data_IF_476976641054
#
_entry.id   IF_476976641054
#
_cell.length_a   1.000
_cell.length_b   1.000
_cell.length_c   1.000
_cell.angle_alpha   90.00
_cell.angle_beta   90.00
_cell.angle_gamma   90.00
#
_symmetry.space_group_name_H-M   'P 1'
#
loop_
_entity.id
_entity.type
_entity.pdbx_description
1 polymer ?
#
# COMPACT_ATOMS: atom_id res chain seq x y z
N UNK A 1 -13.95 36.32 -50.99
CA UNK A 1 -12.92 35.47 -51.60
C UNK A 1 -12.69 34.15 -50.95
N UNK A 2 -13.48 33.38 -50.48
CA UNK A 2 -13.80 31.98 -50.03
C UNK A 2 -12.63 31.19 -49.80
N UNK A 3 -12.89 31.05 -48.65
CA UNK A 3 -12.15 30.30 -47.69
C UNK A 3 -12.47 28.88 -48.03
N UNK A 4 -12.26 27.71 -48.61
CA UNK A 4 -12.47 26.69 -48.68
C UNK A 4 -12.27 25.74 -47.23
N UNK A 5 -13.62 24.96 -46.51
CA UNK A 5 -13.78 24.06 -45.63
C UNK A 5 -13.37 22.59 -46.13
N UNK A 6 -12.19 22.35 -45.75
CA UNK A 6 -11.82 21.41 -45.85
C UNK A 6 -12.22 20.12 -45.28
N UNK A 7 -12.94 19.15 -45.44
CA UNK A 7 -13.65 18.15 -44.93
C UNK A 7 -13.15 17.17 -44.64
N UNK A 8 -13.21 16.84 -43.51
CA UNK A 8 -12.35 15.25 -42.94
C UNK A 8 -12.86 13.50 -43.23
N UNK A 9 -13.37 13.67 -44.81
CA UNK A 9 -14.45 12.43 -44.72
C UNK A 9 -13.85 11.71 -46.22
N UNK A 10 -12.14 12.32 -46.37
CA UNK A 10 -11.34 11.72 -47.69
C UNK A 10 -10.20 10.84 -47.68
N UNK A 11 -9.96 10.01 -46.53
CA UNK A 11 -8.41 9.59 -45.76
C UNK A 11 -8.74 8.22 -45.95
N UNK A 12 -10.01 7.57 -46.09
CA UNK A 12 -10.00 6.00 -46.61
C UNK A 12 -10.31 5.84 -47.95
N UNK A 13 -9.40 5.74 -48.56
CA UNK A 13 -9.13 5.23 -50.39
C UNK A 13 -8.90 3.22 -50.03
N UNK A 14 -10.36 3.16 -50.18
CA UNK A 14 -9.95 1.82 -50.30
C UNK A 14 -8.91 1.04 -51.71
N UNK A 15 -8.46 0.15 -50.50
CA UNK A 15 -7.66 -0.90 -51.41
C UNK A 15 -7.82 -2.73 -51.01
N UNK A 16 -9.22 -3.33 -51.61
CA UNK A 16 -9.58 -4.80 -52.07
C UNK A 16 -8.30 -5.41 -51.89
N UNK A 17 -8.17 -6.27 -50.76
CA UNK A 17 -7.09 -7.82 -50.58
C UNK A 17 -7.79 -8.61 -50.57
N UNK A 18 -8.16 -9.55 -51.27
CA UNK A 18 -8.23 -11.11 -51.29
C UNK A 18 -8.89 -11.61 -50.10
N UNK A 19 -10.14 -12.33 -50.00
CA UNK A 19 -10.47 -13.21 -48.93
C UNK A 19 -9.80 -14.51 -49.47
N UNK A 20 -8.84 -14.81 -48.29
CA UNK A 20 -8.47 -16.59 -48.25
C UNK A 20 -9.09 -16.43 -46.58
N UNK A 21 -10.59 -17.34 -46.87
CA UNK A 21 -10.88 -18.12 -45.58
C UNK A 21 -9.90 -19.14 -45.16
N UNK A 22 -9.07 -18.84 -44.09
CA UNK A 22 -8.60 -19.62 -43.35
C UNK A 22 -9.77 -19.94 -42.11
N UNK A 23 -9.84 -20.69 -41.89
CA UNK A 23 -10.60 -21.56 -40.33
C UNK A 23 -9.54 -21.36 -39.62
N UNK A 24 -9.27 -20.34 -38.89
CA UNK A 24 -8.73 -20.27 -37.60
C UNK A 24 -9.31 -21.32 -36.57
N UNK A 25 -8.42 -22.45 -36.18
CA UNK A 25 -9.06 -22.83 -34.66
C UNK A 25 -8.98 -21.69 -34.01
N UNK A 26 -9.85 -21.34 -32.91
CA UNK A 26 -9.53 -20.56 -31.46
C UNK A 26 -8.27 -21.31 -31.23
N UNK A 27 -7.23 -20.58 -31.64
CA UNK A 27 -6.28 -20.51 -30.42
C UNK A 27 -6.00 -20.18 -29.45
N UNK A 28 -5.79 -20.60 -28.33
CA UNK A 28 -5.45 -19.52 -27.19
C UNK A 28 -5.23 -18.46 -27.51
N UNK A 29 -5.64 -16.93 -26.72
CA UNK A 29 -5.14 -15.88 -26.91
C UNK A 29 -3.41 -15.79 -26.43
N UNK A 30 -3.40 -16.64 -25.41
CA UNK A 30 -2.03 -16.25 -24.56
C UNK A 30 -0.68 -17.08 -25.72
N UNK A 31 -1.15 -17.99 -26.17
CA UNK A 31 -0.51 -18.53 -27.91
C UNK A 31 -0.73 -17.44 -28.90
N UNK A 32 -0.87 -16.77 -29.08
CA UNK A 32 -1.05 -15.59 -30.20
C UNK A 32 -0.02 -14.64 -29.55
N UNK A 33 -0.60 -14.15 -28.27
CA UNK A 33 0.20 -13.07 -27.84
C UNK A 33 1.85 -13.31 -27.53
N UNK A 34 1.79 -14.62 -27.09
CA UNK A 34 3.24 -14.91 -27.08
C UNK A 34 4.37 -15.38 -28.65
N UNK A 35 3.74 -15.51 -29.85
CA UNK A 35 4.15 -15.78 -31.19
C UNK A 35 4.21 -14.00 -31.55
N UNK A 36 3.28 -13.04 -31.31
CA UNK A 36 3.46 -11.75 -31.36
C UNK A 36 4.68 -10.93 -31.14
N UNK A 37 5.14 -11.61 -29.88
CA UNK A 37 6.53 -11.23 -29.17
C UNK A 37 7.98 -11.90 -29.54
N UNK A 38 7.76 -12.97 -30.29
CA UNK A 38 8.96 -13.45 -30.74
C UNK A 38 9.54 -14.06 -29.33
N UNK A 39 8.90 -14.24 -28.46
CA UNK A 39 8.83 -15.35 -26.99
C UNK A 39 8.73 -16.66 -27.66
N UNK A 40 9.53 -17.52 -27.46
CA UNK A 40 9.42 -19.02 -27.72
C UNK A 40 8.65 -19.29 -26.89
N UNK A 41 7.73 -20.69 -26.37
CA UNK A 41 7.22 -20.87 -25.55
C UNK A 41 8.05 -21.68 -24.60
N UNK A 42 8.84 -22.02 -25.41
CA UNK A 42 10.03 -22.90 -24.04
C UNK A 42 10.89 -22.43 -23.70
N UNK A 43 10.74 -20.88 -23.53
CA UNK A 43 11.96 -20.11 -22.98
C UNK A 43 11.62 -19.61 -21.53
N UNK A 44 9.99 -19.91 -21.35
CA UNK A 44 9.34 -19.50 -19.97
C UNK A 44 9.28 -21.06 -18.79
N UNK A 45 9.12 -20.91 -17.97
CA UNK A 45 9.16 -22.35 -17.26
C UNK A 45 7.42 -22.56 -16.90
N UNK A 46 6.82 -23.30 -16.52
CA UNK A 46 5.23 -23.52 -16.51
C UNK A 46 5.27 -22.85 -15.27
N UNK A 47 4.48 -21.74 -15.66
CA UNK A 47 3.78 -20.76 -14.61
C UNK A 47 2.04 -21.13 -14.05
N UNK A 48 1.79 -22.44 -14.39
CA UNK A 48 0.45 -22.85 -14.18
C UNK A 48 0.52 -22.88 -12.72
N UNK A 49 -0.50 -22.46 -12.18
CA UNK A 49 -0.79 -23.07 -10.43
C UNK A 49 -1.21 -24.44 -10.36
N UNK A 50 -0.20 -25.01 -9.40
CA UNK A 50 -0.57 -25.92 -9.19
C UNK A 50 -0.91 -26.27 -7.62
N UNK A 51 -0.37 -25.55 -6.60
CA UNK A 51 -1.25 -25.40 -4.93
C UNK A 51 -1.25 -23.81 -4.65
N UNK A 52 -2.04 -24.02 -3.13
CA UNK A 52 -1.63 -22.98 -2.65
C UNK A 52 -1.49 -23.16 -0.94
N UNK A 53 -0.84 -22.77 -0.72
CA UNK A 53 -0.59 -23.03 1.00
C UNK A 53 -0.67 -22.08 1.88
N UNK A 54 -0.85 -22.15 3.06
CA UNK A 54 -1.03 -21.34 4.09
C UNK A 54 0.02 -21.44 5.33
N UNK A 55 0.95 -21.01 5.30
CA UNK A 55 1.97 -21.32 6.83
C UNK A 55 1.43 -20.63 7.85
N UNK A 56 0.96 -21.53 8.69
CA UNK A 56 0.58 -20.57 10.17
C UNK A 56 2.16 -20.24 11.05
N UNK A 57 2.53 -19.11 11.51
CA UNK A 57 3.79 -19.21 12.08
C UNK A 57 3.64 -18.48 13.32
N UNK A 58 4.59 -18.90 14.08
CA UNK A 58 3.96 -18.49 15.57
C UNK A 58 5.20 -17.13 15.29
N UNK A 59 5.15 -15.64 15.83
CA UNK A 59 5.44 -14.71 15.63
C UNK A 59 5.40 -13.72 16.75
N UNK A 60 5.56 -14.45 18.05
CA UNK A 60 5.24 -13.72 19.91
C UNK A 60 6.76 -13.54 19.51
N UNK A 61 7.28 -12.05 20.27
CA UNK A 61 8.15 -11.76 20.58
C UNK A 61 8.82 -10.56 19.31
N UNK A 62 8.01 -10.62 18.45
CA UNK A 62 8.43 -9.53 17.32
C UNK A 62 7.21 -8.78 17.63
N UNK A 63 8.00 -8.00 18.25
CA UNK A 63 6.41 -6.83 19.00
C UNK A 63 6.02 -5.71 17.82
N UNK A 64 5.36 -5.76 17.18
CA UNK A 64 4.02 -4.83 16.53
C UNK A 64 2.75 -4.70 17.46
N UNK A 65 2.55 -3.52 18.42
CA UNK A 65 2.04 -2.79 19.22
C UNK A 65 0.47 -3.40 19.36
N UNK A 66 0.11 -4.40 17.81
CA UNK A 66 -1.14 -4.71 17.61
C UNK A 66 -1.11 -6.05 16.45
N UNK A 67 0.02 -7.16 17.17
CA UNK A 67 0.74 -7.89 16.13
C UNK A 67 -0.49 -9.16 16.58
N UNK A 68 -1.02 -10.17 16.27
CA UNK A 68 -1.21 -10.94 16.80
C UNK A 68 -0.09 -12.27 17.07
N UNK A 69 -0.08 -13.11 17.84
CA UNK A 69 0.88 -13.62 18.34
C UNK A 69 1.44 -14.79 17.28
N UNK A 70 0.64 -14.73 16.10
CA UNK A 70 0.61 -15.80 14.68
C UNK A 70 0.53 -14.70 13.83
N UNK A 71 1.57 -14.97 12.54
CA UNK A 71 1.74 -15.04 11.32
C UNK A 71 1.01 -15.39 10.32
N UNK A 72 0.21 -15.31 9.25
CA UNK A 72 0.16 -16.07 8.29
C UNK A 72 0.68 -15.84 7.00
N UNK A 73 1.67 -16.61 6.13
CA UNK A 73 2.20 -16.31 5.26
C UNK A 73 1.40 -17.37 4.22
N UNK A 74 0.95 -16.88 3.10
CA UNK A 74 0.33 -17.58 1.77
C UNK A 74 1.53 -17.91 0.80
N UNK A 75 1.45 -18.83 0.11
CA UNK A 75 2.40 -19.39 -0.55
C UNK A 75 1.70 -19.97 -1.81
N UNK A 76 1.71 -19.08 -3.19
CA UNK A 76 0.69 -19.88 -4.51
C UNK A 76 2.20 -20.68 -5.43
N UNK A 77 1.99 -21.60 -5.67
CA UNK A 77 3.26 -22.53 -6.69
C UNK A 77 2.48 -23.12 -7.56
N UNK A 78 3.99 -22.94 -8.27
CA UNK A 78 3.24 -22.99 -10.29
C UNK A 78 4.25 -24.75 -10.37
N UNK A 79 3.39 -25.17 -11.75
CA UNK A 79 4.29 -26.45 -11.77
C UNK A 79 5.84 -26.42 -11.95
N UNK A 80 6.51 -25.40 -12.32
CA UNK A 80 7.88 -25.76 -12.24
C UNK A 80 8.28 -25.02 -10.67
N UNK A 81 7.44 -25.29 -9.97
CA UNK A 81 8.34 -24.99 -8.16
C UNK A 81 8.57 -23.71 -7.98
N UNK A 82 7.87 -22.71 -9.14
CA UNK A 82 7.90 -21.00 -8.59
C UNK A 82 7.56 -20.69 -7.23
N UNK A 83 7.68 -20.42 -6.24
CA UNK A 83 6.64 -19.37 -5.39
C UNK A 83 6.49 -18.40 -5.27
N UNK A 84 4.99 -17.96 -5.24
CA UNK A 84 4.82 -16.60 -4.61
C UNK A 84 4.36 -16.27 -3.75
N UNK A 85 4.83 -15.32 -2.95
CA UNK A 85 4.64 -15.07 -1.42
C UNK A 85 4.01 -13.77 -0.88
N UNK A 86 3.16 -13.80 0.20
CA UNK A 86 2.77 -12.63 0.67
C UNK A 86 2.26 -13.22 2.86
N UNK A 87 1.58 -12.25 3.17
CA UNK A 87 0.85 -12.28 4.40
C UNK A 87 -0.37 -12.06 3.79
N UNK A 88 -1.55 -12.94 4.69
CA UNK A 88 -2.38 -12.39 4.73
C UNK A 88 -2.78 -11.74 5.43
N UNK A 89 -2.08 -10.89 6.63
CA UNK A 89 -2.04 -9.82 7.70
C UNK A 89 -3.16 -10.27 8.69
N UNK A 90 -3.52 -9.18 9.40
CA UNK A 90 -4.51 -9.02 10.66
C UNK A 90 -5.69 -9.85 10.37
N UNK A 91 -6.41 -10.41 9.06
CA UNK A 91 -7.77 -10.75 8.40
C UNK A 91 -7.89 -11.94 8.55
N UNK A 92 -7.17 -12.74 9.66
CA UNK A 92 -7.20 -13.57 10.62
C UNK A 92 -8.42 -14.86 10.14
N UNK A 93 -8.46 -15.35 9.16
CA UNK A 93 -9.18 -16.92 8.58
C UNK A 93 -8.36 -17.37 7.48
N UNK A 94 -7.33 -18.06 7.76
CA UNK A 94 -6.72 -18.93 6.88
C UNK A 94 -7.55 -20.05 5.81
N UNK A 95 -8.13 -20.40 6.61
CA UNK A 95 -9.07 -21.69 5.72
C UNK A 95 -9.94 -20.80 5.17
N UNK A 96 -10.31 -19.72 4.88
CA UNK A 96 -11.38 -19.14 4.28
C UNK A 96 -10.46 -18.42 2.72
N UNK A 97 -10.02 -18.02 3.19
CA UNK A 97 -8.64 -17.13 2.33
C UNK A 97 -8.12 -18.51 1.34
N UNK A 98 -7.89 -19.85 2.09
CA UNK A 98 -6.72 -20.66 1.27
C UNK A 98 -8.32 -21.40 0.18
N UNK A 99 -9.74 -21.22 0.67
CA UNK A 99 -10.45 -22.20 -0.56
C UNK A 99 -11.23 -21.29 -1.21
N UNK A 100 -10.71 -19.94 -0.71
CA UNK A 100 -11.09 -18.75 -1.85
C UNK A 100 -9.90 -18.56 -2.98
N UNK A 101 -8.56 -18.51 -2.50
CA UNK A 101 -7.39 -18.60 -3.46
C UNK A 101 -7.37 -19.84 -4.53
N UNK A 102 -7.66 -20.79 -3.41
CA UNK A 102 -7.44 -22.15 -4.75
C UNK A 102 -8.62 -22.14 -6.18
N UNK A 103 -9.84 -21.65 -5.33
CA UNK A 103 -10.86 -21.76 -6.32
C UNK A 103 -10.42 -20.44 -7.84
N UNK A 104 -10.03 -19.43 -7.12
CA UNK A 104 -9.61 -18.08 -8.00
C UNK A 104 -7.92 -18.85 -8.91
N UNK A 105 -7.55 -19.52 -8.29
CA UNK A 105 -6.20 -19.63 -9.63
C UNK A 105 -5.31 -20.95 -9.90
N UNK A 106 -6.06 -21.64 -9.17
CA UNK A 106 -5.60 -23.29 -9.54
C UNK A 106 -6.04 -23.52 -11.11
N UNK A 107 -4.93 -24.58 -11.74
CA UNK A 107 -4.68 -24.63 -13.17
C UNK A 107 -4.61 -23.36 -13.81
N UNK A 108 -4.75 -21.84 -13.06
CA UNK A 108 -4.62 -20.51 -14.37
C UNK A 108 -3.07 -20.48 -14.06
N UNK A 109 -2.53 -19.48 -15.42
CA UNK A 109 -1.08 -18.96 -15.39
C UNK A 109 -0.75 -17.70 -14.66
N UNK A 110 0.13 -17.90 -13.52
CA UNK A 110 0.89 -17.00 -12.68
C UNK A 110 0.62 -15.67 -13.97
N UNK A 111 0.64 -15.71 -15.03
CA UNK A 111 0.93 -14.60 -16.42
C UNK A 111 -0.48 -13.89 -16.38
N UNK A 112 -1.59 -14.46 -16.08
CA UNK A 112 -3.22 -13.94 -16.24
C UNK A 112 -3.29 -12.87 -14.63
N UNK A 113 -2.34 -12.22 -14.46
CA UNK A 113 -2.61 -11.65 -13.34
C UNK A 113 -3.68 -10.06 -13.45
N UNK A 114 -4.06 -9.84 -14.23
CA UNK A 114 -5.24 -9.28 -15.09
C UNK A 114 -6.74 -9.62 -14.80
N UNK A 115 -6.33 -10.90 -15.11
CA UNK A 115 -7.16 -11.69 -14.91
C UNK A 115 -8.76 -11.99 -13.38
N UNK A 116 -7.29 -11.59 -12.47
CA UNK A 116 -7.94 -12.02 -10.97
C UNK A 116 -8.16 -10.57 -10.66
N UNK A 117 -7.82 -9.43 -10.76
CA UNK A 117 -7.68 -8.11 -10.49
C UNK A 117 -9.17 -7.56 -10.62
N UNK A 118 -10.36 -7.84 -9.78
CA UNK A 118 -11.39 -7.55 -10.50
C UNK A 118 -11.17 -5.90 -10.70
N UNK A 119 -11.79 -5.84 -11.92
CA UNK A 119 -11.92 -4.21 -11.91
C UNK A 119 -13.41 -4.24 -11.62
N UNK A 120 -13.22 -2.66 -10.48
CA UNK A 120 -13.92 -2.10 -9.46
C UNK A 120 -15.67 -2.13 -10.41
N UNK A 121 -16.46 -3.01 -10.01
CA UNK A 121 -17.84 -2.55 -9.99
C UNK A 121 -18.11 -1.49 -9.35
N UNK A 122 -18.07 -0.21 -10.44
CA UNK A 122 -18.69 1.22 -9.73
C UNK A 122 -19.83 1.07 -9.20
N UNK A 123 -21.14 0.09 -9.28
CA UNK A 123 -22.27 -0.13 -8.82
C UNK A 123 -22.29 -0.72 -7.52
N UNK A 124 -21.72 -1.19 -7.10
CA UNK A 124 -21.11 -2.50 -6.24
C UNK A 124 -20.44 -1.76 -4.46
N UNK A 125 -19.60 -0.92 -4.80
CA UNK A 125 -18.76 -0.09 -3.79
C UNK A 125 -18.97 1.08 -3.30
N UNK A 126 -19.68 1.93 -3.69
CA UNK A 126 -20.44 3.60 -3.06
C UNK A 126 -20.83 3.08 -1.61
N UNK A 127 -20.44 1.65 -1.03
CA UNK A 127 -21.30 1.99 0.44
C UNK A 127 -20.23 1.53 1.73
N UNK A 128 -18.95 1.61 0.77
CA UNK A 128 -17.74 1.23 1.86
C UNK A 128 -17.30 2.43 3.26
N UNK A 129 -17.82 3.58 2.74
CA UNK A 129 -17.57 4.67 3.59
C UNK A 129 -17.78 4.51 5.42
N UNK A 130 -17.52 3.19 5.94
CA UNK A 130 -17.83 3.08 7.24
C UNK A 130 -16.49 2.42 8.18
N UNK A 131 -15.61 1.55 7.24
CA UNK A 131 -14.22 1.12 7.62
C UNK A 131 -14.10 1.80 8.48
N UNK A 132 -13.69 3.25 8.59
CA UNK A 132 -13.45 4.24 9.41
C UNK A 132 -13.36 4.18 10.67
N UNK A 133 -15.38 4.20 10.20
CA UNK A 133 -16.31 4.49 11.34
C UNK A 133 -16.04 3.31 12.66
N UNK A 134 -15.64 2.05 12.00
CA UNK A 134 -15.54 1.28 13.15
C UNK A 134 -14.13 1.32 14.23
N UNK A 135 -13.10 2.14 13.58
CA UNK A 135 -12.15 2.73 14.43
C UNK A 135 -12.55 3.80 15.18
N UNK A 136 -12.91 4.11 16.32
CA UNK A 136 -12.86 5.00 17.42
C UNK A 136 -12.25 6.11 17.33
N UNK A 137 -11.98 7.20 17.65
CA UNK A 137 -10.97 8.60 17.23
C UNK A 137 -10.16 7.84 18.01
N UNK A 138 -8.71 8.12 17.82
CA UNK A 138 -7.55 7.36 17.80
C UNK A 138 -7.48 8.25 19.65
N UNK A 139 -7.60 7.69 20.51
CA UNK A 139 -7.07 7.57 21.95
C UNK A 139 -6.23 6.68 22.43
N UNK A 140 -5.32 7.37 23.33
CA UNK A 140 -4.05 6.86 23.48
C UNK A 140 -4.41 5.28 23.31
N UNK A 141 -3.15 4.85 22.48
CA UNK A 141 -2.97 3.33 22.64
C UNK A 141 -3.13 2.62 24.12
N UNK A 142 -4.19 2.38 24.54
CA UNK A 142 -4.28 1.43 25.86
C UNK A 142 -3.89 0.21 25.41
N UNK A 143 -2.96 -0.16 25.80
CA UNK A 143 -2.84 -2.03 25.28
C UNK A 143 -4.60 -2.44 26.01
N UNK A 144 -5.08 -2.98 25.56
CA UNK A 144 -6.78 -3.21 25.53
C UNK A 144 -6.39 -5.06 25.85
N UNK A 145 -6.33 -4.83 27.19
CA UNK A 145 -5.86 -6.37 27.31
C UNK A 145 -6.88 -7.37 26.97
N UNK A 146 -6.15 -8.47 26.52
CA UNK A 146 -6.82 -9.84 25.52
C UNK A 146 -8.11 -9.94 26.30
N UNK A 147 -9.18 -9.61 26.74
CA UNK A 147 -9.93 -10.17 27.41
C UNK A 147 -11.52 -9.60 26.84
N UNK A 148 -12.12 -10.36 26.31
CA UNK A 148 -13.92 -9.94 26.34
C UNK A 148 -14.01 -8.66 24.90
N UNK A 149 -13.90 -9.29 23.72
CA UNK A 149 -14.96 -8.77 23.04
C UNK A 149 -16.50 -8.38 24.08
N UNK A 150 -16.87 -6.42 23.70
CA UNK A 150 -18.15 -6.02 24.78
C UNK A 150 -19.06 -7.11 23.94
N UNK A 151 -20.03 -7.70 25.24
CA UNK A 151 -21.35 -8.63 25.08
C UNK A 151 -22.15 -7.60 23.92
N UNK A 152 -22.33 -7.65 22.56
CA UNK A 152 -22.80 -7.34 21.73
C UNK A 152 -22.39 -6.67 20.23
N UNK A 153 -21.53 -7.00 20.18
CA UNK A 153 -20.73 -7.15 18.82
C UNK A 153 -21.36 -8.57 18.43
N UNK A 154 -22.24 -8.43 17.80
CA UNK A 154 -23.00 -9.85 16.72
C UNK A 154 -21.83 -10.58 16.34
N UNK A 155 -22.53 -12.35 16.08
CA UNK A 155 -22.27 -12.74 15.21
C UNK A 155 -23.59 -12.97 14.41
N UNK A 156 -23.57 -11.65 13.61
CA UNK A 156 -24.31 -11.00 12.25
C UNK A 156 -23.80 -12.25 11.37
N UNK A 157 -24.33 -12.91 10.62
CA UNK A 157 -23.60 -13.14 9.23
C UNK A 157 -23.46 -11.96 8.55
N UNK A 158 -22.26 -12.22 7.87
CA UNK A 158 -21.52 -11.54 6.83
C UNK A 158 -22.78 -10.59 6.00
N UNK A 159 -23.04 -9.54 5.67
CA UNK A 159 -23.31 -9.32 4.14
C UNK A 159 -22.74 -9.33 2.82
N UNK A 160 -23.53 -9.49 2.25
CA UNK A 160 -22.90 -9.54 0.76
C UNK A 160 -22.16 -8.98 0.58
N UNK A 161 -21.96 -7.95 1.05
CA UNK A 161 -20.93 -6.77 1.00
C UNK A 161 -19.77 -6.68 2.17
N UNK A 162 -19.78 -7.61 2.75
CA UNK A 162 -18.64 -7.42 3.87
C UNK A 162 -17.83 -8.97 3.16
N UNK A 163 -18.52 -9.33 2.56
CA UNK A 163 -17.87 -10.85 1.75
C UNK A 163 -17.42 -10.63 -0.11
N UNK A 164 -17.65 -9.23 -0.50
CA UNK A 164 -17.73 -9.18 -1.22
C UNK A 164 -16.18 -8.09 -1.42
N UNK A 165 -16.19 -6.97 -0.59
CA UNK A 165 -15.25 -6.64 0.38
C UNK A 165 -13.48 -7.29 0.60
N UNK A 166 -13.94 -8.30 1.50
CA UNK A 166 -13.24 -9.64 1.96
C UNK A 166 -12.41 -9.51 0.69
N UNK A 167 -13.27 -10.44 -0.03
CA UNK A 167 -13.00 -10.99 -1.97
C UNK A 167 -12.08 -10.53 -2.67
N UNK A 168 -12.34 -9.22 -2.00
CA UNK A 168 -11.65 -7.95 -3.05
C UNK A 168 -9.65 -7.77 -2.46
N UNK A 169 -9.76 -8.05 -1.50
CA UNK A 169 -8.28 -7.67 -0.44
C UNK A 169 -7.64 -9.32 -0.33
N UNK A 170 -8.60 -10.03 -0.81
CA UNK A 170 -8.05 -11.62 -1.16
C UNK A 170 -7.41 -11.92 -2.71
N UNK A 171 -8.34 -11.19 -3.39
CA UNK A 171 -7.38 -10.98 -4.50
C UNK A 171 -6.24 -9.99 -5.05
N UNK A 172 -6.34 -9.04 -4.25
CA UNK A 172 -5.27 -8.00 -3.48
C UNK A 172 -3.96 -8.90 -3.70
N UNK A 173 -3.68 -9.92 -2.32
CA UNK A 173 -3.09 -10.63 -1.78
C UNK A 173 -2.59 -11.81 -3.42
N UNK A 174 -3.59 -12.31 -4.11
CA UNK A 174 -3.17 -13.26 -4.94
C UNK A 174 -2.57 -12.30 -6.03
N UNK A 175 -2.84 -11.40 -6.43
CA UNK A 175 -2.20 -10.45 -6.83
C UNK A 175 -0.30 -10.30 -7.19
N UNK A 176 -0.30 -9.54 -5.83
CA UNK A 176 1.02 -9.86 -5.57
C UNK A 176 1.86 -10.69 -5.42
N UNK A 177 1.11 -11.89 -5.03
CA UNK A 177 1.65 -13.25 -4.91
C UNK A 177 2.21 -13.76 -6.84
N UNK A 178 0.98 -13.68 -7.60
CA UNK A 178 1.62 -13.53 -8.94
C UNK A 178 2.51 -12.78 -9.70
N UNK A 179 2.67 -11.59 -9.22
CA UNK A 179 3.81 -10.28 -9.68
C UNK A 179 4.90 -11.01 -9.07
N UNK A 180 5.35 -11.61 -7.91
CA UNK A 180 6.34 -11.93 -6.89
C UNK A 180 6.55 -13.37 -8.02
N UNK A 181 5.49 -14.32 -8.74
CA UNK A 181 6.30 -15.84 -9.37
C UNK A 181 6.92 -14.82 -11.01
N UNK A 182 5.84 -13.82 -11.02
CA UNK A 182 6.70 -13.54 -12.51
C UNK A 182 7.87 -12.84 -12.64
N UNK A 183 8.17 -12.20 -11.61
CA UNK A 183 9.58 -11.44 -11.29
C UNK A 183 10.56 -12.49 -11.13
N UNK A 184 10.31 -13.73 -10.10
CA UNK A 184 11.14 -14.72 -10.32
C UNK A 184 11.29 -15.41 -11.41
N UNK A 185 10.06 -15.38 -12.31
CA UNK A 185 10.62 -16.43 -13.36
C UNK A 185 11.11 -15.31 -14.31
N UNK A 186 10.84 -14.56 -14.38
CA UNK A 186 11.76 -13.78 -15.53
C UNK A 186 13.32 -13.16 -14.85
N UNK A 187 13.42 -13.63 -13.64
CA UNK A 187 14.93 -13.25 -12.63
C UNK A 187 15.01 -11.99 -12.77
N UNK A 188 14.18 -11.23 -12.66
CA UNK A 188 13.83 -9.55 -12.49
C UNK A 188 13.17 -8.77 -11.16
N UNK A 189 13.36 -8.34 -10.36
CA UNK A 189 12.73 -7.31 -9.50
C UNK A 189 11.19 -6.59 -10.29
N UNK A 190 9.97 -6.84 -9.27
CA UNK A 190 8.76 -6.38 -9.69
C UNK A 190 9.23 -4.90 -10.51
N UNK A 191 10.07 -3.95 -10.12
CA UNK A 191 9.67 -2.59 -10.63
C UNK A 191 10.61 -2.60 -12.17
N UNK A 192 11.39 -3.17 -11.86
CA UNK A 192 12.01 -2.88 -13.16
C UNK A 192 10.78 -3.49 -14.29
N UNK A 193 10.04 -4.40 -14.29
CA UNK A 193 9.02 -4.82 -14.73
C UNK A 193 7.82 -3.89 -15.25
N UNK A 194 7.66 -2.76 -14.04
CA UNK A 194 7.09 -1.88 -14.03
C UNK A 194 6.92 -0.79 -14.65
N UNK A 195 8.72 -0.63 -15.50
CA UNK A 195 9.19 0.25 -15.73
C UNK A 195 10.12 1.23 -15.34
N UNK A 196 10.17 0.73 -14.18
CA UNK A 196 10.77 1.74 -12.86
C UNK A 196 12.29 1.42 -13.38
N UNK A 197 12.96 2.76 -12.82
CA UNK A 197 14.48 2.76 -12.99
C UNK A 197 15.68 3.21 -12.02
N UNK A 198 14.30 3.77 -11.09
CA UNK A 198 14.86 4.29 -9.54
C UNK A 198 15.62 3.10 -8.72
N UNK A 199 16.99 3.08 -8.01
CA UNK A 199 17.43 2.01 -7.19
C UNK A 199 17.93 2.00 -6.07
N UNK A 200 16.76 3.34 -5.61
CA UNK A 200 16.94 4.11 -4.06
C UNK A 200 16.03 5.26 -3.91
N UNK A 201 15.49 4.73 -2.73
CA UNK A 201 14.53 5.90 -2.48
C UNK A 201 14.81 6.77 -0.95
N UNK A 202 14.66 7.78 -0.88
CA UNK A 202 15.44 8.93 0.52
C UNK A 202 14.67 8.33 1.35
N UNK A 203 14.54 7.94 2.72
CA UNK A 203 13.62 7.79 3.68
C UNK A 203 13.28 8.80 4.86
N UNK A 204 12.41 8.36 5.02
CA UNK A 204 11.85 9.57 6.58
C UNK A 204 11.04 8.42 7.96
N UNK A 205 11.59 8.70 8.99
CA UNK A 205 11.29 8.22 10.27
C UNK A 205 10.16 8.43 10.54
N UNK A 206 8.99 7.27 10.41
CA UNK A 206 7.34 7.21 10.47
C UNK A 206 7.54 6.71 12.23
N UNK A 207 6.93 7.62 12.99
CA UNK A 207 6.87 7.48 14.40
C UNK A 207 5.61 6.45 15.21
N UNK A 208 6.12 6.50 16.22
CA UNK A 208 4.75 5.58 17.07
C UNK A 208 4.03 6.92 17.57
N UNK A 209 3.01 7.01 17.76
CA UNK A 209 2.80 7.79 18.97
C UNK A 209 2.81 7.56 20.27
N UNK A 210 3.93 8.83 20.49
CA UNK A 210 4.79 8.79 22.11
C UNK A 210 3.59 9.35 22.97
N UNK A 211 3.87 8.80 24.37
CA UNK A 211 2.32 8.74 25.52
C UNK A 211 2.87 10.39 25.81
N UNK A 212 3.86 11.29 25.61
CA UNK A 212 4.18 12.34 26.31
C UNK A 212 4.76 13.33 25.28
N UNK A 213 4.28 14.80 24.99
CA UNK A 213 5.16 15.67 24.13
C UNK A 213 6.73 15.54 24.27
N UNK A 214 6.98 15.25 25.46
CA UNK A 214 8.37 16.05 25.66
C UNK A 214 9.10 14.99 25.36
N UNK A 215 8.57 13.45 24.61
CA UNK A 215 9.41 12.57 24.11
C UNK A 215 10.00 12.42 23.07
N UNK A 216 8.74 13.14 22.01
CA UNK A 216 9.18 13.52 20.88
C UNK A 216 10.47 14.27 20.74
N UNK A 217 10.98 15.06 21.34
CA UNK A 217 12.20 15.94 21.10
C UNK A 217 13.46 14.86 21.03
N UNK A 218 13.67 14.21 21.79
CA UNK A 218 14.60 12.98 21.81
C UNK A 218 14.61 12.03 20.67
N UNK A 219 13.29 11.38 20.61
CA UNK A 219 12.75 11.01 19.13
C UNK A 219 13.47 11.03 17.81
N UNK A 220 12.83 12.51 17.04
CA UNK A 220 13.75 13.22 16.05
C UNK A 220 15.03 12.97 15.90
N UNK A 221 15.97 13.09 17.28
CA UNK A 221 16.86 13.43 17.47
C UNK A 221 17.52 11.87 17.06
N UNK A 222 17.18 11.13 17.56
CA UNK A 222 17.08 9.50 17.09
C UNK A 222 17.15 9.16 16.23
N UNK A 223 16.20 9.80 15.55
CA UNK A 223 15.95 9.49 14.06
C UNK A 223 16.72 10.28 13.08
N UNK A 224 17.67 11.29 13.19
CA UNK A 224 18.37 12.06 12.84
C UNK A 224 19.76 11.31 12.53
N UNK A 225 19.81 11.04 14.12
CA UNK A 225 21.55 10.12 14.16
C UNK A 225 21.22 9.15 13.57
N UNK A 226 19.86 8.28 13.43
CA UNK A 226 19.82 6.99 12.86
C UNK A 226 19.92 7.12 11.01
N UNK A 227 20.46 9.05 10.61
CA UNK A 227 20.65 8.90 9.41
C UNK A 227 19.35 9.20 8.71
N UNK A 228 18.11 9.07 8.81
CA UNK A 228 16.61 9.26 8.38
C UNK A 228 16.70 10.79 7.71
N UNK A 229 16.12 11.15 6.86
CA UNK A 229 16.17 12.48 6.38
C UNK A 229 14.95 13.11 6.81
N UNK A 230 13.77 12.60 7.30
CA UNK A 230 12.42 13.46 7.60
C UNK A 230 12.32 12.52 8.61
N UNK A 231 10.98 12.91 9.39
CA UNK A 231 10.18 12.66 10.40
C UNK A 231 8.93 13.13 10.19
N UNK A 232 7.77 12.30 10.40
CA UNK A 232 6.64 12.25 10.72
C UNK A 232 5.95 12.13 11.91
N UNK A 233 5.31 12.76 12.38
CA UNK A 233 4.35 12.38 13.65
C UNK A 233 3.48 11.90 13.46
N UNK A 234 3.32 10.26 14.27
CA UNK A 234 2.06 10.17 14.84
C UNK A 234 1.66 10.89 15.97
N UNK A 235 0.38 11.59 16.37
CA UNK A 235 0.55 11.97 17.71
C UNK A 235 0.08 11.47 18.76
N UNK A 236 0.37 11.09 19.87
CA UNK A 236 0.28 10.41 21.26
C UNK A 236 -0.94 10.45 21.56
N UNK A 237 -1.74 11.72 21.52
CA UNK A 237 -2.81 12.72 22.31
C UNK A 237 -2.35 13.78 22.84
N UNK A 238 -1.13 14.25 22.62
CA UNK A 238 -0.99 15.16 22.94
C UNK A 238 -0.98 15.36 24.59
N UNK A 239 -0.85 14.48 25.61
CA UNK A 239 -0.53 14.57 27.32
C UNK A 239 0.90 14.93 27.31
N UNK A 240 1.02 16.21 28.14
CA UNK A 240 2.01 16.17 28.68
C UNK A 240 1.68 16.06 30.63
N UNK A 241 2.46 15.19 30.61
CA UNK A 241 2.85 14.59 32.62
C UNK A 241 1.73 15.02 33.08
N UNK A 242 1.58 16.90 33.10
CA UNK A 242 1.62 17.58 33.72
C UNK A 242 -0.14 18.16 33.67
N UNK A 243 -0.34 17.58 32.19
CA UNK A 243 -1.67 18.60 31.39
C UNK A 243 -2.86 18.60 32.00
N UNK A 244 -3.70 19.14 32.11
CA UNK A 244 -5.65 19.59 32.53
C UNK A 244 -5.83 18.81 31.33
N UNK A 245 -7.07 18.45 31.22
CA UNK A 245 -7.78 17.59 29.78
C UNK A 245 -7.89 18.61 28.81
N UNK A 246 -7.85 18.67 27.81
CA UNK A 246 -8.02 19.59 26.99
C UNK A 246 -8.28 18.62 25.51
N UNK A 247 -8.87 19.67 24.27
CA UNK A 247 -8.87 19.17 23.25
C UNK A 247 -7.44 18.54 22.35
N UNK A 248 -7.86 17.85 21.78
CA UNK A 248 -6.89 16.60 21.01
C UNK A 248 -5.62 17.34 20.44
N UNK A 249 -6.54 18.09 19.46
CA UNK A 249 -5.86 19.10 18.26
C UNK A 249 -4.83 20.23 19.39
N UNK A 250 -5.23 20.60 20.18
CA UNK A 250 -4.19 21.36 21.11
C UNK A 250 -2.84 20.63 21.79
N UNK A 251 -2.61 19.60 22.29
CA UNK A 251 -1.88 18.43 21.71
C UNK A 251 -1.14 18.33 21.16
N UNK A 252 -1.77 18.08 19.63
CA UNK A 252 -1.03 18.19 18.85
C UNK A 252 -0.27 19.02 17.94
N UNK A 253 -0.94 20.47 18.57
CA UNK A 253 -0.33 21.79 18.47
C UNK A 253 1.16 21.76 19.16
N UNK A 254 1.42 21.22 20.11
CA UNK A 254 2.31 21.37 21.11
C UNK A 254 3.65 20.03 20.73
N UNK A 255 3.30 18.92 20.30
CA UNK A 255 4.12 17.88 19.51
C UNK A 255 4.53 18.36 18.35
N UNK A 256 3.97 19.11 17.35
CA UNK A 256 4.01 19.51 16.20
C UNK A 256 5.15 20.97 15.91
N UNK A 257 5.41 21.79 17.47
CA UNK A 257 6.28 22.43 17.80
C UNK A 257 7.47 21.97 18.46
N UNK A 258 6.89 20.78 19.65
CA UNK A 258 8.26 20.64 20.22
C UNK A 258 9.18 20.01 19.07
N UNK A 259 8.79 19.19 17.94
CA UNK A 259 9.34 18.34 16.93
C UNK A 259 9.78 19.61 16.52
N UNK A 260 9.66 20.43 15.67
CA UNK A 260 10.47 21.63 14.94
C UNK A 260 11.51 22.07 15.41
N UNK A 261 11.37 22.61 16.97
CA UNK A 261 12.64 23.30 17.63
C UNK A 261 13.29 22.06 17.72
N UNK A 262 12.98 20.50 17.65
CA UNK A 262 14.16 19.86 18.44
C UNK A 262 14.76 19.46 17.14
N UNK A 263 14.22 19.46 16.01
CA UNK A 263 14.78 18.87 14.27
C UNK A 263 15.38 19.64 14.20
N UNK A 264 15.31 21.13 14.31
CA UNK A 264 15.76 22.91 14.00
C UNK A 264 14.67 23.15 12.22
N UNK A 265 15.10 24.33 11.58
CA UNK A 265 14.42 24.69 10.83
C UNK A 265 14.33 23.94 9.01
N UNK A 266 15.50 23.48 8.77
CA UNK A 266 15.54 22.65 7.64
C UNK A 266 15.25 21.06 7.45
N UNK A 267 15.25 20.31 8.64
CA UNK A 267 14.57 19.26 8.70
C UNK A 267 13.23 19.14 8.29
N UNK A 268 12.93 17.97 6.92
CA UNK A 268 11.94 17.88 7.04
C UNK A 268 10.77 16.96 7.61
N UNK A 269 9.70 17.86 7.75
CA UNK A 269 9.00 17.16 8.97
C UNK A 269 7.53 16.99 8.49
N UNK A 270 6.85 15.86 8.78
CA UNK A 270 5.08 15.70 8.37
C UNK A 270 4.22 15.34 9.49
N UNK A 271 3.14 15.23 9.99
CA UNK A 271 2.40 15.59 10.45
C UNK A 271 1.05 14.33 9.68
N UNK A 272 0.80 13.19 10.62
CA UNK A 272 -0.20 12.56 9.97
C UNK A 272 -0.83 12.52 11.83
N UNK A 273 -2.25 13.31 11.88
CA UNK A 273 -3.48 13.29 12.80
C UNK A 273 -4.56 13.70 12.10
N UNK A 274 -5.53 12.81 12.81
CA UNK A 274 -6.73 13.15 12.24
C UNK A 274 -7.54 14.25 13.28
N UNK A 275 -8.69 14.84 12.71
CA UNK A 275 -9.55 15.82 13.28
C UNK A 275 -11.06 16.05 12.91
N UNK A 276 -11.66 17.04 12.68
CA UNK A 276 -12.60 17.41 11.82
C UNK A 276 -12.29 18.88 11.35
N UNK A 277 -12.97 19.06 10.29
CA UNK A 277 -12.48 20.36 9.79
C UNK A 277 -11.88 22.06 10.00
N UNK A 278 -12.62 21.88 11.30
CA UNK A 278 -12.09 23.04 12.49
C UNK A 278 -10.80 22.78 12.81
N UNK A 279 -10.91 21.42 13.49
CA UNK A 279 -9.46 21.39 13.99
C UNK A 279 -8.10 21.13 13.28
N UNK A 280 -8.71 20.71 12.06
CA UNK A 280 -7.38 20.73 10.58
C UNK A 280 -7.35 21.47 10.17
N UNK A 281 -8.10 22.73 10.19
CA UNK A 281 -7.87 23.98 9.80
C UNK A 281 -6.71 24.52 10.72
N UNK A 282 -6.54 24.18 12.19
CA UNK A 282 -6.07 25.24 13.06
C UNK A 282 -4.55 24.59 13.31
N UNK A 283 -4.76 23.31 12.79
CA UNK A 283 -3.39 22.71 12.54
C UNK A 283 -2.29 22.50 11.65
N UNK A 284 -3.49 22.65 10.49
CA UNK A 284 -2.87 23.26 9.42
C UNK A 284 -1.95 24.10 8.79
N UNK A 285 -2.67 25.32 9.62
CA UNK A 285 -1.80 26.72 9.62
C UNK A 285 -0.61 26.52 10.32
N UNK A 286 -0.67 25.96 11.50
CA UNK A 286 0.63 25.78 12.46
C UNK A 286 1.71 25.05 11.33
N UNK A 287 0.94 23.56 11.05
CA UNK A 287 1.86 22.98 9.36
C UNK A 287 2.14 24.02 8.89
N UNK A 288 1.77 25.28 8.04
CA UNK A 288 2.20 25.96 7.70
C UNK A 288 3.18 26.78 7.90
N UNK A 289 2.69 27.62 9.08
CA UNK A 289 3.84 28.44 9.76
C UNK A 289 5.19 28.19 9.90
N UNK A 290 5.17 26.72 10.08
CA UNK A 290 6.69 25.82 10.76
C UNK A 290 7.07 25.43 9.60
N UNK A 291 6.40 24.79 8.19
CA UNK A 291 7.14 24.81 6.87
C UNK A 291 7.12 23.31 7.39
N UNK A 292 6.02 22.77 7.28
CA UNK A 292 5.82 20.67 7.26
C UNK A 292 5.62 20.79 6.09
N UNK A 293 6.15 19.27 5.64
CA UNK A 293 6.15 18.98 4.14
C UNK A 293 5.11 18.33 3.47
N UNK A 294 3.92 18.02 4.80
CA UNK A 294 2.80 17.50 4.51
C UNK A 294 1.98 17.58 5.72
N UNK A 295 0.44 17.15 5.04
CA UNK A 295 -0.36 17.10 6.27
C UNK A 295 -1.54 15.38 5.97
N UNK A 296 -0.72 14.88 7.07
CA UNK A 296 -1.70 13.48 6.44
C UNK A 296 -3.04 12.92 7.26
N UNK A 297 -3.98 12.45 6.55
CA UNK A 297 -4.98 12.34 6.82
C UNK A 297 -6.17 12.86 7.60
N UNK A 298 -5.98 14.47 7.90
CA UNK A 298 -6.84 15.41 8.66
C UNK A 298 -7.80 15.33 8.95
N UNK A 299 -8.96 14.79 8.09
CA UNK A 299 -10.12 14.36 8.18
C UNK A 299 -10.42 12.76 7.99
N UNK A 300 -11.49 12.61 8.44
CA UNK A 300 -12.32 11.25 7.75
C UNK A 300 -12.17 11.03 6.17
N UNK A 301 -11.54 9.92 5.43
CA UNK A 301 -11.50 10.32 4.55
C UNK A 301 -12.87 10.05 3.62
N UNK A 302 -14.43 10.18 4.07
CA UNK A 302 -15.07 10.10 3.42
C UNK A 302 -15.75 11.79 2.75
N UNK A 303 -15.07 12.05 4.03
CA UNK A 303 -15.23 13.65 4.27
C UNK A 303 -14.59 14.63 2.95
N UNK A 304 -15.24 14.15 1.73
CA UNK A 304 -14.34 15.14 0.52
C UNK A 304 -14.74 16.32 0.41
N UNK A 305 -15.81 16.83 0.78
CA UNK A 305 -15.73 18.24 0.49
C UNK A 305 -15.20 18.73 1.72
N UNK A 306 -14.95 18.63 2.84
CA UNK A 306 -14.20 18.59 3.94
C UNK A 306 -12.66 18.83 3.55
N UNK A 307 -12.30 17.83 2.62
CA UNK A 307 -10.73 17.85 2.25
C UNK A 307 -10.57 19.06 1.36
N UNK A 308 -11.16 19.03 0.38
CA UNK A 308 -11.08 20.31 -0.50
C UNK A 308 -11.00 21.94 0.05
N UNK A 309 -12.36 22.09 1.27
CA UNK A 309 -11.76 23.41 2.19
C UNK A 309 -10.72 22.79 2.73
N UNK A 310 -10.03 22.35 3.13
CA UNK A 310 -8.40 22.46 3.68
C UNK A 310 -7.93 22.45 2.38
N UNK A 311 -7.14 21.91 1.42
CA UNK A 311 -6.82 21.91 0.15
C UNK A 311 -6.73 23.41 -0.27
N UNK A 312 -7.46 23.86 0.01
CA UNK A 312 -7.86 25.21 -0.66
C UNK A 312 -7.33 26.14 0.67
N UNK A 313 -7.47 25.85 1.84
CA UNK A 313 -7.18 27.14 2.68
C UNK A 313 -5.66 26.60 3.45
N UNK A 314 -5.00 25.59 2.95
CA UNK A 314 -3.60 25.64 3.40
C UNK A 314 -2.41 25.48 2.26
N UNK A 315 -1.61 25.89 2.47
CA UNK A 315 -0.31 25.75 2.10
C UNK A 315 0.45 24.21 2.08
N UNK A 316 0.20 23.60 3.07
CA UNK A 316 0.95 22.29 3.27
C UNK A 316 0.35 21.42 2.45
N UNK A 317 0.72 20.58 2.09
CA UNK A 317 0.00 19.60 0.54
C UNK A 317 -0.66 18.49 1.90
N UNK A 318 -1.51 17.93 1.59
CA UNK A 318 -2.73 17.13 2.09
C UNK A 318 -3.02 15.73 1.27
N UNK A 319 -1.68 14.94 2.65
CA UNK A 319 -1.57 13.34 1.75
C UNK A 319 -2.67 12.52 2.78
N UNK A 320 -3.07 11.90 1.81
CA UNK A 320 -4.97 11.64 1.51
C UNK A 320 -4.73 9.91 0.95
N UNK A 321 -5.31 8.60 1.42
CA UNK A 321 -6.08 7.62 1.17
C UNK A 321 -5.86 5.99 0.97
N UNK A 322 -4.86 6.13 2.33
CA UNK A 322 -4.61 4.70 2.83
C UNK A 322 -5.38 4.18 3.18
N UNK A 323 -6.86 4.76 3.56
CA UNK A 323 -8.48 4.13 3.71
C UNK A 323 -9.49 3.73 2.56
N UNK A 324 -8.77 4.59 1.35
CA UNK A 324 -9.58 4.53 0.29
C UNK A 324 -9.50 2.94 -0.53
N UNK A 325 -10.68 2.36 -0.79
CA UNK A 325 -10.64 1.41 -1.51
C UNK A 325 -11.09 0.93 -2.48
N UNK A 326 -11.29 2.26 -3.39
CA UNK A 326 -11.93 2.04 -4.71
C UNK A 326 -11.19 2.93 -5.77
N UNK A 327 -10.78 2.51 -6.82
CA UNK A 327 -9.81 3.11 -8.10
C UNK A 327 -10.83 4.63 -8.44
N UNK A 328 -11.82 4.51 -8.46
CA UNK A 328 -12.82 5.55 -9.13
C UNK A 328 -12.92 6.75 -7.64
N UNK A 329 -12.70 6.64 -6.78
CA UNK A 329 -12.54 7.41 -5.27
C UNK A 329 -11.47 8.32 -5.69
N UNK A 330 -9.99 7.33 -5.67
CA UNK A 330 -9.36 8.43 -5.91
C UNK A 330 -9.42 9.15 -7.18
N UNK A 331 -9.83 8.68 -8.46
CA UNK A 331 -10.27 9.92 -9.48
C UNK A 331 -11.11 10.71 -9.32
N UNK A 332 -11.98 10.43 -8.34
CA UNK A 332 -12.81 11.57 -7.74
C UNK A 332 -12.15 12.55 -7.09
N UNK A 333 -11.30 12.60 -6.07
CA UNK A 333 -10.76 12.75 -5.03
C UNK A 333 -9.19 14.03 -5.71
N UNK A 334 -8.53 13.05 -7.15
CA UNK A 334 -7.66 14.03 -7.48
C UNK A 334 -8.30 14.96 -8.56
N UNK A 335 -9.45 14.50 -9.34
CA UNK A 335 -10.05 15.46 -10.37
C UNK A 335 -10.70 16.54 -9.68
N UNK A 336 -11.30 16.66 -8.33
CA UNK A 336 -11.63 17.30 -7.19
C UNK A 336 -10.81 18.54 -6.20
N UNK A 337 -9.34 18.43 -6.75
CA UNK A 337 -8.28 18.64 -6.14
C UNK A 337 -8.78 18.89 -4.81
N UNK A 338 -8.93 17.79 -4.15
CA UNK A 338 -8.93 17.76 -2.65
C UNK A 338 -7.66 17.00 -1.71
N UNK A 339 -6.58 16.51 -2.50
CA UNK A 339 -5.22 15.92 -2.19
C UNK A 339 -4.61 16.48 -2.84
N UNK A 340 -3.35 16.75 -2.45
CA UNK A 340 -1.95 17.30 -3.19
C UNK A 340 -0.67 15.39 -3.45
N UNK A 341 -1.31 14.89 -2.30
CA UNK A 341 -0.09 13.52 -2.35
C UNK A 341 -1.14 12.72 -2.16
N UNK A 342 -0.87 11.52 -3.57
CA UNK A 342 -2.24 10.43 -3.57
C UNK A 342 -1.01 9.17 -2.32
N UNK A 343 -1.86 8.76 -1.48
CA UNK A 343 -1.09 7.35 -0.54
C UNK A 343 -2.11 6.75 -0.77
N UNK A 344 -1.63 5.08 -0.74
CA UNK A 344 -2.61 4.04 -0.27
C UNK A 344 -2.15 3.08 0.29
N UNK A 345 -2.64 1.84 0.53
CA UNK A 345 -2.10 0.20 0.75
C UNK A 345 -2.30 -0.45 -0.12
N UNK A 346 -1.38 -1.32 -0.93
CA UNK A 346 -1.64 -1.83 -2.17
C UNK A 346 -2.68 -3.18 -1.96
N UNK A 347 -2.59 -3.82 -0.78
CA UNK A 347 -4.07 -5.01 -0.37
C UNK A 347 -5.40 -4.18 -0.52
N UNK A 348 -5.52 -2.68 0.09
CA UNK A 348 -6.89 -2.36 -0.38
C UNK A 348 -7.38 -1.83 -1.93
N UNK A 349 -6.55 -1.72 -2.94
CA UNK A 349 -6.72 -1.15 -4.22
C UNK A 349 -6.60 -2.36 -4.78
N UNK A 350 -6.67 -3.40 -4.81
CA UNK A 350 -6.40 -4.54 -5.60
C UNK A 350 -4.88 -5.12 -6.04
N UNK A 351 -4.08 -4.93 -5.22
CA UNK A 351 -2.63 -5.55 -5.13
C UNK A 351 -1.60 -4.74 -5.96
N UNK A 352 -0.70 -4.75 -6.69
CA UNK A 352 -0.05 -4.21 -7.52
C UNK A 352 -0.42 -3.81 -8.69
N UNK A 353 -1.05 -4.19 -9.29
CA UNK A 353 -1.75 -4.15 -10.35
C UNK A 353 -2.73 -2.80 -10.12
N UNK A 354 -3.63 -2.80 -9.23
CA UNK A 354 -4.48 -1.65 -8.79
C UNK A 354 -3.52 -0.37 -8.35
N UNK A 355 -2.25 -0.52 -7.67
CA UNK A 355 -1.84 0.45 -6.82
C UNK A 355 -0.80 1.28 -7.77
N UNK A 356 -0.37 0.27 -8.99
CA UNK A 356 0.10 1.25 -10.67
C UNK A 356 -0.76 1.89 -11.34
N UNK A 357 -2.31 1.38 -11.57
CA UNK A 357 -3.07 2.26 -12.09
C UNK A 357 -3.18 3.58 -10.76
N UNK A 358 -3.24 3.81 -9.71
CA UNK A 358 -3.45 4.74 -8.67
C UNK A 358 -2.20 5.61 -9.42
N UNK A 359 -1.06 5.24 -8.98
CA UNK A 359 0.01 5.90 -9.48
C UNK A 359 0.07 6.42 -10.32
N UNK A 360 -0.17 5.92 -11.62
CA UNK A 360 -0.40 6.31 -13.05
C UNK A 360 -1.40 7.99 -13.22
N UNK A 361 -2.75 7.59 -12.22
CA UNK A 361 -3.38 8.63 -12.18
C UNK A 361 -2.99 9.97 -11.37
N UNK A 362 -2.21 9.28 -10.07
CA UNK A 362 -1.59 10.70 -9.80
C UNK A 362 -0.49 11.51 -10.56
N UNK A 363 0.69 10.54 -11.10
CA UNK A 363 1.35 10.97 -12.25
C UNK A 363 0.83 11.94 -13.48
N UNK A 364 -0.61 11.45 -13.65
CA UNK A 364 -1.05 12.29 -15.14
C UNK A 364 -1.54 13.59 -14.65
N UNK A 365 -1.73 13.88 -13.59
CA UNK A 365 -2.45 15.29 -12.80
C UNK A 365 -1.36 15.69 -11.71
N UNK A 366 -0.04 15.33 -12.08
CA UNK A 366 1.28 15.82 -11.45
C UNK A 366 1.12 15.93 -10.07
N UNK A 367 0.66 14.96 -9.36
CA UNK A 367 0.56 14.72 -7.77
C UNK A 367 1.68 13.87 -7.46
N UNK A 368 1.80 14.09 -6.24
CA UNK A 368 3.15 12.96 -5.64
C UNK A 368 2.04 11.65 -5.25
N UNK A 369 2.65 10.21 -5.14
CA UNK A 369 2.35 9.30 -4.10
C UNK A 369 3.24 8.83 -4.01
N UNK A 370 2.53 8.12 -2.73
CA UNK A 370 3.39 7.63 -1.36
C UNK A 370 2.68 6.66 -0.58
N UNK A 371 3.14 5.31 -0.95
CA UNK A 371 2.49 4.02 -0.99
C UNK A 371 2.96 4.17 0.93
N UNK A 372 1.98 3.43 1.95
CA UNK A 372 1.71 3.25 3.18
C UNK A 372 2.82 2.18 3.83
N UNK A 373 3.73 2.44 4.14
CA UNK A 373 5.02 1.49 4.86
C UNK A 373 4.72 0.55 5.88
N UNK A 374 3.56 0.69 6.78
CA UNK A 374 3.30 -0.26 7.48
C UNK A 374 2.90 -1.01 7.36
N UNK A 375 3.41 -2.28 8.41
CA UNK A 375 2.98 -3.94 7.86
C UNK A 375 3.81 -4.79 8.44
N UNK A 376 3.69 -5.96 7.52
CA UNK A 376 5.17 -7.00 7.74
C UNK A 376 6.04 -6.83 6.64
N UNK A 377 6.82 -7.63 6.64
CA UNK A 377 8.36 -7.50 5.69
C UNK A 377 7.90 -7.09 4.45
N UNK A 378 6.69 -8.49 3.82
CA UNK A 378 5.67 -7.95 2.30
C UNK A 378 5.29 -7.13 2.32
N UNK A 379 4.81 -6.64 2.93
CA UNK A 379 3.80 -5.37 2.77
C UNK A 379 5.13 -4.16 2.18
N UNK A 380 6.00 -4.13 3.04
CA UNK A 380 7.11 -2.88 2.55
C UNK A 380 8.00 -3.45 1.62
N UNK A 381 7.99 -4.60 1.53
CA UNK A 381 8.56 -5.12 0.09
C UNK A 381 7.70 -4.73 -1.16
N UNK A 382 6.66 -4.80 -1.29
CA UNK A 382 5.42 -4.39 -1.89
C UNK A 382 5.30 -2.89 -2.23
N UNK A 383 5.37 -2.89 -1.36
CA UNK A 383 4.88 -0.65 -1.73
C UNK A 383 6.66 -0.25 -1.99
N UNK A 384 8.12 -0.58 -1.63
CA UNK A 384 9.07 -0.14 -2.03
C UNK A 384 9.13 -0.63 -3.23
N UNK A 385 8.91 -1.95 -3.98
CA UNK A 385 8.25 -1.82 -5.67
C UNK A 385 7.96 -0.71 -6.38
N UNK A 386 6.49 -0.59 -5.69
CA UNK A 386 5.70 0.58 -6.17
C UNK A 386 6.26 2.06 -6.32
N UNK A 387 7.08 1.99 -5.04
CA UNK A 387 7.88 3.42 -5.02
C UNK A 387 8.91 4.08 -5.94
N UNK A 388 10.13 2.19 -6.12
CA UNK A 388 10.79 2.84 -7.49
C UNK A 388 10.51 3.15 -8.84
N UNK A 389 8.69 1.98 -8.85
CA UNK A 389 8.67 1.90 -10.11
C UNK A 389 7.69 3.55 -10.93
N UNK A 390 7.37 4.40 -9.73
CA UNK A 390 6.80 5.28 -9.26
C UNK A 390 7.66 6.49 -9.95
N UNK A 391 7.59 7.39 -11.03
CA UNK A 391 8.42 9.15 -11.28
C UNK A 391 8.18 10.16 -9.96
N UNK A 392 6.62 9.36 -9.46
CA UNK A 392 6.56 10.85 -8.53
C UNK A 392 6.45 10.06 -7.06
N UNK A 393 7.18 9.35 -6.90
CA UNK A 393 7.15 9.22 -5.37
C UNK A 393 8.97 9.25 -5.02
N UNK A 394 9.07 9.92 -3.75
CA UNK A 394 10.45 10.80 -3.51
C UNK A 394 10.81 10.22 -2.19
N UNK A 395 9.75 9.92 -1.32
CA UNK A 395 10.24 8.68 -0.03
C UNK A 395 9.34 7.75 0.46
N UNK A 396 10.43 6.88 0.98
CA UNK A 396 10.42 5.10 1.76
C UNK A 396 9.55 5.77 3.25
N UNK A 397 8.88 5.67 3.50
CA UNK A 397 8.29 5.69 4.31
C UNK A 397 9.03 4.25 5.83
N UNK A 398 9.67 4.75 6.57
CA UNK A 398 10.53 3.23 7.59
C UNK A 398 10.03 3.77 8.81
N UNK A 399 8.97 2.56 9.16
CA UNK A 399 8.54 2.72 10.37
C UNK A 399 9.76 2.66 11.44
N UNK A 400 9.52 3.58 12.63
CA UNK A 400 10.26 4.12 13.43
C UNK A 400 9.65 3.81 15.08
N UNK A 401 10.47 2.95 15.83
CA UNK A 401 12.07 2.34 15.64
C UNK A 401 12.30 1.60 14.38
N UNK A 402 13.59 1.56 13.51
CA UNK A 402 13.71 1.23 12.38
C UNK A 402 13.77 -0.75 13.14
N UNK A 403 14.09 -1.20 13.87
CA UNK A 403 14.08 -2.91 14.43
C UNK A 403 12.32 -2.82 13.86
N UNK A 404 11.59 -2.42 13.64
CA UNK A 404 10.03 -2.87 13.80
C UNK A 404 10.12 -3.49 12.77
N UNK A 405 9.95 -3.59 11.27
CA UNK A 405 10.40 -4.22 10.28
C UNK A 405 10.89 -5.96 10.27
N UNK A 406 11.56 -6.26 11.00
CA UNK A 406 12.20 -7.10 11.07
C UNK A 406 11.86 -8.33 11.59
N UNK A 407 11.59 -9.53 10.63
CA UNK A 407 10.83 -10.43 10.85
C UNK A 407 11.77 -12.04 10.65
N UNK A 408 11.26 -12.72 10.90
CA UNK A 408 11.89 -14.04 11.89
C UNK A 408 12.15 -14.97 10.66
N UNK A 409 11.77 -14.82 9.63
CA UNK A 409 11.50 -15.80 8.44
C UNK A 409 11.62 -15.36 7.07
N UNK A 410 12.03 -14.18 6.98
CA UNK A 410 12.56 -13.05 6.18
C UNK A 410 14.80 -12.68 6.21
N UNK A 411 14.94 -12.90 5.08
CA UNK A 411 16.47 -12.22 4.99
C UNK A 411 16.70 -10.76 4.83
N UNK A 412 15.71 -10.42 4.24
CA UNK A 412 15.34 -9.00 3.91
C UNK A 412 15.44 -8.14 5.30
N UNK A 413 16.21 -6.92 5.39
CA UNK A 413 16.24 -5.61 6.12
C UNK A 413 15.94 -4.35 5.02
N UNK A 414 15.11 -3.76 5.36
CA UNK A 414 15.00 -2.28 5.28
C UNK A 414 16.25 -1.52 5.97
N UNK A 415 16.88 -1.12 4.88
CA UNK A 415 17.91 0.11 5.72
C UNK A 415 18.43 1.22 5.45
N UNK A 416 18.73 2.25 6.10
CA UNK A 416 19.24 2.91 5.62
C UNK A 416 20.52 3.25 5.09
N UNK A 417 21.00 3.75 3.81
CA UNK A 417 22.57 4.18 3.98
C UNK A 417 22.83 5.25 4.57
N UNK A 418 24.06 5.96 4.20
CA UNK A 418 24.81 6.72 4.89
C UNK A 418 24.24 7.94 4.39
N UNK A 419 23.37 7.83 3.12
CA UNK A 419 22.75 8.84 1.96
C UNK A 419 21.35 9.28 2.86
N UNK A 420 20.92 8.59 3.73
CA UNK A 420 19.78 8.43 4.19
C UNK A 420 18.87 7.72 3.13
N UNK A 421 18.80 7.12 1.94
CA UNK A 421 18.63 5.82 1.00
C UNK A 421 18.14 4.83 1.49
N UNK A 422 16.96 3.86 1.31
CA UNK A 422 16.70 2.55 1.33
C UNK A 422 17.06 2.18 -0.02
N UNK A 423 18.14 1.51 -0.57
CA UNK A 423 18.55 0.31 -1.77
C UNK A 423 17.74 -0.65 -2.38
N UNK A 424 17.38 -0.57 -3.62
CA UNK A 424 17.00 -1.85 -4.01
C UNK A 424 17.88 -2.89 -3.94
N UNK A 425 17.51 -4.24 -3.82
CA UNK A 425 17.90 -5.34 -4.60
C UNK A 425 17.72 -5.69 -5.56
N UNK A 426 18.98 -6.96 -5.96
CA UNK A 426 18.60 -7.30 -7.34
C UNK A 426 17.98 -8.74 -6.97
N UNK A 427 17.36 -9.42 -6.09
CA UNK A 427 17.04 -9.65 -5.89
C UNK A 427 15.48 -10.20 -6.68
N UNK A 428 15.61 -10.92 -7.28
CA UNK A 428 13.79 -10.86 -8.04
C UNK A 428 12.43 -10.62 -7.36
N UNK A 429 11.70 -11.03 -8.44
CA UNK A 429 9.87 -10.61 -7.43
C UNK A 429 9.76 -9.45 -7.11
N UNK A 430 9.43 -9.53 -5.11
CA UNK A 430 9.46 -8.72 -4.54
C UNK A 430 10.88 -8.58 -4.02
N UNK A 431 11.85 -9.02 -3.96
CA UNK A 431 13.04 -8.99 -3.32
C UNK A 431 12.65 -9.44 -2.00
N UNK A 432 11.75 -9.97 -1.45
CA UNK A 432 11.83 -10.25 0.27
C UNK A 432 11.77 -12.04 -0.36
N UNK A 433 12.46 -12.86 -0.08
CA UNK A 433 12.73 -14.13 0.30
C UNK A 433 12.57 -14.70 1.21
N UNK A 434 12.00 -16.02 1.16
CA UNK A 434 11.45 -16.30 2.47
C UNK A 434 12.34 -16.91 2.90
N UNK A 435 13.35 -17.41 4.38
CA UNK A 435 14.48 -18.11 4.81
C UNK A 435 13.52 -19.31 5.00
N UNK A 436 13.92 -20.36 4.37
CA UNK A 436 13.39 -21.69 5.06
C UNK A 436 13.67 -22.05 6.46
N UNK A 437 14.98 -22.38 6.82
CA UNK A 437 15.13 -22.70 8.34
C UNK A 437 14.55 -21.60 9.13
N UNK A 438 14.91 -20.45 8.68
CA UNK A 438 13.79 -19.04 9.59
C UNK A 438 12.37 -19.77 10.01
N UNK A 439 11.63 -19.87 8.62
CA UNK A 439 10.51 -20.33 9.16
C UNK A 439 10.32 -21.74 9.57
N UNK A 440 10.83 -22.43 9.26
CA UNK A 440 10.55 -24.18 9.94
C UNK A 440 10.81 -23.63 11.32
N UNK A 441 11.71 -23.30 12.01
CA UNK A 441 11.56 -23.04 13.47
C UNK A 441 10.85 -22.43 14.29
N UNK A 442 9.90 -21.46 13.57
CA UNK A 442 8.83 -20.62 13.81
C UNK A 442 7.09 -21.52 13.60
N UNK A 443 7.28 -22.31 12.76
CA UNK A 443 6.01 -23.16 11.65
C UNK A 443 5.09 -23.58 12.96
N UNK A 444 4.17 -23.29 12.85
CA UNK A 444 3.10 -23.79 13.34
C UNK A 444 2.02 -25.06 12.44
N UNK A 445 1.96 -24.63 11.76
CA UNK A 445 0.67 -25.84 10.84
C UNK A 445 1.49 -25.21 9.28
N UNK A 446 1.34 -25.94 8.66
CA UNK A 446 0.90 -25.69 6.75
C UNK A 446 -0.30 -26.31 6.25
N UNK A 447 -1.40 -25.32 6.48
CA UNK A 447 -3.00 -25.15 5.66
C UNK A 447 -2.53 -25.85 4.20
N UNK A 448 -2.96 -26.83 3.55
CA UNK A 448 -3.16 -27.05 2.43
C UNK A 448 -4.25 -26.88 1.75
#
# INVERSE_FOLDING_TARGET
MSERELSRRSLFGASALGAASAAAALADPGQAAAQAVGVKKADLPDLTIKEVKVYVANIAGVRHLNSPETGEIVSIVTNSGIEGNMTIGNRGNPPGFLAYAKQRVLGKSALDVTSITPVPNTKRFSAYGSLSAARGPSGPSMAVPAATAPPGVGTGALTDRDIAGRNYMNDSIIDMCMWDIVGKAVNRPIYQLLGGTKTRVMAYASSQGLPYVEDYGPDVQRAKSAGLRGYKIHPGGGQSANARPRAAYVGHMEEIRQVRKAAGDDYPLMFDGRGNVSSALKVGRLLDELGYIWFEDPIPTEDVEGLIVLARALDVPINMGEYILELNTFADYIKRDALDIVRLIADNVGGITGAMQVAHMAEAFGLEFQPHNWGNIFDLAVHFQLELASNTNYWFEMPWPAEYPDRAYSKTRFRVDQDGYVNATADPGLGCPIDPDALDKIMIRVDR
#
